data_IF_327131463212
#
_entry.id   IF_327131463212
#
_cell.length_a   1.000
_cell.length_b   1.000
_cell.length_c   1.000
_cell.angle_alpha   90.00
_cell.angle_beta   90.00
_cell.angle_gamma   90.00
#
_symmetry.space_group_name_H-M   'P 1'
#
loop_
_entity.id
_entity.type
_entity.pdbx_description
1 polymer ?
#
# COMPACT_ATOMS: atom_id res chain seq x y z
N UNK A 1 6.60 54.96 -76.38
CA UNK A 1 6.90 54.70 -74.63
C UNK A 1 5.22 54.31 -73.68
N UNK A 2 5.29 52.75 -74.21
CA UNK A 2 3.98 52.01 -73.12
C UNK A 2 4.39 52.16 -71.34
N UNK A 3 3.69 52.38 -70.41
CA UNK A 3 4.02 52.06 -69.30
C UNK A 3 3.47 50.88 -69.24
N UNK A 4 4.32 50.05 -67.95
CA UNK A 4 3.19 48.77 -67.79
C UNK A 4 2.19 49.32 -66.58
N UNK A 5 1.29 48.91 -66.74
CA UNK A 5 0.05 48.66 -65.81
C UNK A 5 0.14 47.79 -64.66
N UNK A 6 0.72 48.10 -63.77
CA UNK A 6 1.30 48.03 -61.94
C UNK A 6 -0.20 47.32 -61.93
N UNK A 7 -0.56 45.97 -61.56
CA UNK A 7 -1.54 44.84 -61.14
C UNK A 7 -1.08 45.13 -59.45
N UNK A 8 -2.56 45.98 -58.83
CA UNK A 8 -2.37 45.32 -57.33
C UNK A 8 -2.72 44.15 -57.00
N UNK A 9 -2.23 43.20 -56.11
CA UNK A 9 -2.67 41.87 -55.83
C UNK A 9 -2.97 42.40 -54.62
N UNK A 10 -4.44 42.37 -53.90
CA UNK A 10 -4.70 42.74 -52.61
C UNK A 10 -5.30 41.01 -52.39
N UNK A 11 -4.29 40.64 -51.40
CA UNK A 11 -4.59 39.64 -50.34
C UNK A 11 -5.39 39.20 -49.17
N UNK A 12 -6.52 39.13 -49.70
CA UNK A 12 -7.78 39.23 -48.74
C UNK A 12 -7.23 38.21 -47.84
N UNK A 13 -6.89 38.73 -46.95
CA UNK A 13 -6.82 37.22 -45.40
C UNK A 13 -7.72 37.36 -44.71
N UNK A 14 -8.96 36.43 -45.19
CA UNK A 14 -9.88 36.30 -43.79
C UNK A 14 -9.61 35.86 -42.61
N UNK A 15 -10.16 36.31 -41.95
CA UNK A 15 -10.41 35.86 -40.52
C UNK A 15 -10.65 34.20 -40.19
N UNK A 16 -9.59 33.44 -39.89
CA UNK A 16 -10.60 32.09 -39.51
C UNK A 16 -11.28 32.44 -37.95
N UNK A 17 -12.44 32.27 -37.92
CA UNK A 17 -12.87 32.64 -36.43
C UNK A 17 -12.51 30.79 -36.02
N UNK A 18 -11.73 30.90 -35.11
CA UNK A 18 -11.61 29.74 -33.88
C UNK A 18 -12.39 29.84 -32.89
N UNK A 19 -13.30 29.03 -33.05
CA UNK A 19 -14.33 28.50 -31.58
C UNK A 19 -13.41 28.27 -30.07
N UNK A 20 -13.46 28.80 -29.71
CA UNK A 20 -12.64 28.57 -28.20
C UNK A 20 -14.17 27.99 -27.19
N UNK A 21 -13.53 27.01 -26.70
CA UNK A 21 -14.55 26.20 -25.41
C UNK A 21 -13.69 25.96 -24.60
N UNK A 22 -14.36 26.91 -23.08
CA UNK A 22 -13.91 26.67 -21.68
C UNK A 22 -14.14 25.63 -20.63
N UNK A 23 -12.98 24.59 -21.44
CA UNK A 23 -13.72 22.94 -20.27
C UNK A 23 -12.42 23.39 -18.74
N UNK A 24 -13.62 23.50 -18.03
CA UNK A 24 -13.48 23.40 -16.51
C UNK A 24 -12.88 22.01 -16.11
N UNK A 25 -11.86 21.64 -15.66
CA UNK A 25 -10.86 20.50 -14.96
C UNK A 25 -11.17 21.14 -13.46
N UNK A 26 -11.99 19.90 -12.88
CA UNK A 26 -11.98 20.03 -11.74
C UNK A 26 -11.65 18.81 -10.72
N UNK A 27 -10.19 19.37 -10.25
CA UNK A 27 -9.45 18.09 -9.23
C UNK A 27 -9.88 17.68 -8.34
N UNK A 28 -10.22 16.50 -7.63
CA UNK A 28 -10.34 16.65 -6.30
C UNK A 28 -9.70 15.05 -5.56
N UNK A 29 -8.58 15.94 -5.25
CA UNK A 29 -7.13 15.00 -4.55
C UNK A 29 -6.22 15.36 -4.84
N UNK A 30 -5.40 14.66 -4.59
CA UNK A 30 -3.58 15.14 -5.08
C UNK A 30 -3.26 13.75 -5.75
N UNK A 31 -2.17 14.22 -6.38
CA UNK A 31 -1.47 13.12 -7.46
C UNK A 31 -2.23 12.91 -8.80
N UNK A 32 -3.20 13.06 -9.17
CA UNK A 32 -4.11 13.46 -9.97
C UNK A 32 -3.18 14.46 -11.31
N UNK A 33 -2.84 13.96 -12.34
CA UNK A 33 -2.61 14.17 -13.43
C UNK A 33 -3.93 14.04 -14.82
N UNK A 34 -4.17 14.74 -15.35
CA UNK A 34 -5.57 15.15 -16.34
C UNK A 34 -4.85 15.56 -17.77
N UNK A 35 -4.52 14.86 -18.69
CA UNK A 35 -4.45 14.63 -19.95
C UNK A 35 -5.50 14.81 -20.92
N UNK A 36 -5.49 15.92 -21.37
CA UNK A 36 -6.46 16.10 -22.79
C UNK A 36 -5.92 16.38 -24.05
N UNK A 37 -6.63 15.37 -24.95
CA UNK A 37 -5.75 15.64 -26.05
C UNK A 37 -6.70 15.86 -27.23
N UNK A 38 -6.65 17.25 -27.73
CA UNK A 38 -7.12 17.96 -29.12
C UNK A 38 -5.86 17.79 -30.25
N UNK A 39 -6.64 16.72 -31.04
CA UNK A 39 -5.98 16.55 -32.54
C UNK A 39 -4.85 16.19 -32.30
N UNK A 40 -3.58 17.41 -32.23
CA UNK A 40 -2.60 17.05 -32.00
C UNK A 40 -1.80 17.32 -31.26
N UNK A 41 -2.68 18.33 -30.14
CA UNK A 41 -2.14 19.22 -28.81
C UNK A 41 -2.39 18.24 -27.93
N UNK A 42 -1.61 17.99 -26.61
CA UNK A 42 -1.57 17.48 -25.27
C UNK A 42 -1.78 18.46 -24.07
N UNK A 43 -2.95 18.95 -23.32
CA UNK A 43 -2.84 19.51 -22.83
C UNK A 43 -3.08 18.90 -21.29
N UNK A 44 -2.10 19.21 -20.24
CA UNK A 44 -1.72 18.80 -18.76
C UNK A 44 -1.96 19.94 -17.68
N UNK A 45 -3.08 19.11 -16.97
CA UNK A 45 -4.04 19.52 -16.18
C UNK A 45 -3.35 18.81 -14.59
N UNK A 46 -3.00 19.30 -13.76
CA UNK A 46 -2.96 18.87 -12.14
C UNK A 46 -3.37 19.37 -11.18
N UNK A 47 -4.05 20.59 -11.26
CA UNK A 47 -4.73 21.44 -10.53
C UNK A 47 -5.89 21.74 -10.61
N UNK A 48 -7.12 22.48 -10.54
CA UNK A 48 -8.17 22.91 -10.38
C UNK A 48 -7.92 24.25 -11.55
N UNK A 49 -8.28 24.42 -12.79
CA UNK A 49 -7.59 25.04 -13.86
C UNK A 49 -9.00 24.54 -15.37
N UNK A 50 -8.98 25.71 -15.75
CA UNK A 50 -10.12 25.89 -17.09
C UNK A 50 -9.07 26.35 -18.23
N UNK A 51 -9.16 25.01 -19.20
CA UNK A 51 -8.54 25.17 -20.27
C UNK A 51 -9.38 25.71 -21.72
N UNK A 52 -8.61 26.33 -22.73
CA UNK A 52 -9.71 26.79 -23.88
C UNK A 52 -9.32 26.02 -25.02
N UNK A 53 -10.46 25.58 -25.17
CA UNK A 53 -10.70 24.34 -26.69
C UNK A 53 -10.45 24.82 -27.68
N UNK A 54 -9.62 24.79 -28.74
CA UNK A 54 -10.14 25.62 -30.30
C UNK A 54 -11.02 24.61 -31.23
N UNK A 55 -11.93 23.52 -30.71
CA UNK A 55 -13.07 22.91 -31.28
C UNK A 55 -13.09 21.59 -31.71
N UNK A 56 -13.46 20.80 -31.32
CA UNK A 56 -13.64 19.48 -31.15
C UNK A 56 -14.32 18.65 -30.07
N UNK A 57 -14.68 17.58 -30.20
CA UNK A 57 -14.38 16.38 -29.52
C UNK A 57 -13.26 15.53 -28.37
N UNK A 58 -12.79 16.11 -27.18
CA UNK A 58 -11.86 15.92 -26.93
C UNK A 58 -11.60 14.51 -25.98
N UNK A 59 -10.58 13.82 -26.39
CA UNK A 59 -10.29 12.78 -25.46
C UNK A 59 -9.86 12.92 -23.76
N UNK A 60 -10.48 13.36 -22.88
CA UNK A 60 -9.84 12.76 -21.57
C UNK A 60 -9.04 11.78 -20.74
N UNK A 61 -8.12 11.56 -20.72
CA UNK A 61 -7.40 10.96 -19.78
C UNK A 61 -7.12 11.19 -18.53
N UNK A 62 -7.11 10.53 -17.87
CA UNK A 62 -6.51 10.73 -16.00
C UNK A 62 -6.07 9.52 -15.45
N UNK A 63 -4.67 9.91 -14.20
CA UNK A 63 -4.00 9.02 -13.85
C UNK A 63 -3.67 9.26 -12.82
N UNK A 64 -3.32 8.21 -11.33
CA UNK A 64 -3.08 9.04 -10.68
C UNK A 64 -1.28 7.99 -10.13
N UNK A 65 -0.87 8.61 -9.12
CA UNK A 65 0.45 8.21 -8.12
C UNK A 65 0.21 7.74 -7.06
N UNK A 66 -1.06 7.91 -6.49
CA UNK A 66 -1.77 7.43 -5.41
C UNK A 66 -2.09 5.58 -5.60
N UNK A 67 -1.06 5.04 -4.95
CA UNK A 67 -1.41 3.37 -4.59
C UNK A 67 -2.31 3.24 -3.67
N UNK A 68 -3.35 1.99 -4.38
CA UNK A 68 -4.49 1.95 -4.03
C UNK A 68 -5.78 2.67 -4.27
N UNK A 69 -5.93 3.43 -4.63
CA UNK A 69 -6.87 3.95 -5.75
C UNK A 69 -7.02 3.88 -7.34
N UNK A 70 -8.22 4.19 -7.70
CA UNK A 70 -8.36 4.17 -8.93
C UNK A 70 -9.13 5.80 -9.12
N UNK A 71 -8.94 6.26 -10.50
CA UNK A 71 -9.30 7.27 -11.07
C UNK A 71 -10.78 7.29 -11.18
N UNK A 72 -11.47 8.32 -11.57
CA UNK A 72 -13.15 8.40 -11.90
C UNK A 72 -13.75 9.59 -12.51
N UNK A 73 -14.42 9.95 -13.96
CA UNK A 73 -14.36 10.85 -13.99
C UNK A 73 -15.64 11.25 -14.12
N UNK A 74 -16.60 12.09 -13.78
CA UNK A 74 -17.43 12.82 -14.27
C UNK A 74 -18.55 11.44 -13.48
N UNK A 75 -18.11 11.38 -12.24
CA UNK A 75 -18.73 9.81 -11.92
C UNK A 75 -18.31 8.58 -11.78
N UNK A 76 -17.96 8.04 -13.20
CA UNK A 76 -17.51 6.68 -13.68
C UNK A 76 -16.59 6.27 -13.43
N UNK A 77 -15.66 5.36 -12.85
CA UNK A 77 -14.48 4.31 -12.62
C UNK A 77 -14.43 4.22 -14.23
N UNK A 78 -13.26 4.96 -14.81
CA UNK A 78 -12.39 4.96 -16.22
C UNK A 78 -11.32 5.97 -15.79
N UNK A 79 -10.61 5.74 -16.81
CA UNK A 79 -9.02 6.38 -17.07
C UNK A 79 -9.45 7.38 -18.22
N UNK A 80 -10.26 7.47 -19.07
CA UNK A 80 -10.23 7.84 -20.42
C UNK A 80 -11.81 7.92 -20.58
N UNK A 81 -12.05 9.08 -21.11
CA UNK A 81 -13.47 9.82 -21.44
C UNK A 81 -13.20 10.41 -22.26
N UNK A 82 -14.63 10.42 -23.70
CA UNK A 82 -14.82 11.65 -24.62
C UNK A 82 -15.65 12.73 -24.13
N UNK A 83 -15.16 13.97 -24.62
CA UNK A 83 -15.82 15.43 -24.03
C UNK A 83 -15.62 15.81 -25.02
N UNK A 84 -17.41 16.68 -25.25
CA UNK A 84 -17.65 17.77 -26.14
C UNK A 84 -17.79 18.62 -25.47
N UNK A 85 -16.94 19.99 -25.11
CA UNK A 85 -17.02 20.95 -24.34
C UNK A 85 -18.30 21.59 -24.71
N UNK A 86 -19.05 21.64 -26.11
CA UNK A 86 -20.22 22.29 -26.49
C UNK A 86 -21.59 21.77 -25.36
N UNK A 87 -21.81 20.82 -25.10
CA UNK A 87 -22.61 20.05 -24.30
C UNK A 87 -22.43 19.81 -22.61
N UNK A 88 -20.84 19.80 -22.56
CA UNK A 88 -20.20 19.51 -21.18
C UNK A 88 -18.86 19.91 -21.40
N UNK A 89 -19.20 21.58 -20.28
CA UNK A 89 -17.97 22.18 -20.14
C UNK A 89 -17.40 21.99 -19.08
N UNK A 90 -17.39 20.82 -18.27
CA UNK A 90 -16.84 20.40 -16.85
C UNK A 90 -16.43 19.21 -17.45
N UNK A 91 -15.09 19.18 -16.44
CA UNK A 91 -14.52 17.34 -16.15
C UNK A 91 -14.45 17.04 -14.58
N UNK A 92 -14.74 16.42 -13.94
CA UNK A 92 -14.53 16.25 -12.52
C UNK A 92 -13.54 14.88 -12.21
N UNK A 93 -12.63 14.79 -11.77
CA UNK A 93 -11.57 13.90 -11.93
C UNK A 93 -11.74 13.75 -10.35
N UNK A 94 -11.91 12.29 -9.39
CA UNK A 94 -11.63 12.22 -8.62
C UNK A 94 -10.88 11.01 -7.95
N UNK A 95 -10.71 10.55 -6.80
CA UNK A 95 -9.62 9.14 -6.84
C UNK A 95 -10.88 8.46 -6.11
N UNK A 96 -11.38 7.17 -6.05
CA UNK A 96 -11.97 5.84 -5.41
C UNK A 96 -10.87 5.24 -4.90
N UNK A 97 -11.26 4.19 -3.70
CA UNK A 97 -10.29 4.08 -2.99
C UNK A 97 -10.42 2.34 -3.24
N UNK A 98 -9.26 1.59 -4.02
CA UNK A 98 -9.97 0.34 -3.98
C UNK A 98 -9.50 -0.48 -2.77
N UNK A 99 -10.19 -1.58 -2.43
CA UNK A 99 -10.37 -2.36 -0.90
C UNK A 99 -9.73 -3.17 -0.79
N UNK A 100 -8.89 -3.89 -0.39
CA UNK A 100 -8.86 -5.39 -0.36
C UNK A 100 -8.56 -6.05 1.11
N UNK A 101 -8.73 -7.08 1.12
CA UNK A 101 -9.08 -7.61 2.46
C UNK A 101 -8.50 -9.25 2.87
N UNK A 102 -7.75 -8.92 4.21
CA UNK A 102 -6.85 -9.63 4.74
C UNK A 102 -7.41 -10.21 5.82
N UNK A 103 -7.94 -12.29 5.41
CA UNK A 103 -8.47 -13.03 6.23
C UNK A 103 -7.23 -13.38 6.73
N UNK A 104 -7.66 -13.14 8.02
CA UNK A 104 -6.49 -13.64 9.20
C UNK A 104 -7.00 -14.78 10.08
N UNK A 105 -7.00 -16.03 10.45
CA UNK A 105 -7.05 -16.99 11.12
C UNK A 105 -6.22 -17.28 12.15
N UNK A 106 -6.18 -17.79 13.43
CA UNK A 106 -5.44 -18.19 14.64
C UNK A 106 -5.74 -19.64 14.53
N UNK A 107 -4.90 -20.65 14.52
CA UNK A 107 -5.17 -21.90 14.75
C UNK A 107 -4.05 -22.52 16.30
N UNK A 108 -5.11 -22.64 17.17
CA UNK A 108 -4.46 -22.70 18.53
C UNK A 108 -4.79 -21.44 19.75
N UNK A 109 -3.89 -21.37 20.62
CA UNK A 109 -4.39 -20.60 21.64
C UNK A 109 -3.58 -19.17 21.31
N UNK A 110 -3.87 -18.10 21.19
CA UNK A 110 -3.12 -16.45 20.34
C UNK A 110 -3.86 -15.96 20.11
N UNK A 111 -3.47 -14.43 19.71
CA UNK A 111 -3.84 -13.81 19.76
C UNK A 111 -3.36 -12.84 18.16
N UNK A 112 -3.44 -12.06 17.00
CA UNK A 112 -2.64 -11.27 16.76
C UNK A 112 -2.55 -9.84 16.26
N UNK A 113 -1.90 -9.23 16.68
CA UNK A 113 -1.97 -7.29 16.62
C UNK A 113 -1.81 -7.36 15.61
N UNK A 114 -2.45 -6.85 14.81
CA UNK A 114 -2.20 -5.96 13.36
C UNK A 114 -1.91 -4.54 13.66
N UNK A 115 -0.96 -3.94 13.41
CA UNK A 115 -0.47 -2.90 13.53
C UNK A 115 -0.50 -1.95 11.87
N UNK A 116 -1.16 -0.95 11.93
CA UNK A 116 -1.28 0.14 10.98
C UNK A 116 -0.37 0.95 10.45
N UNK A 117 0.03 1.67 9.25
CA UNK A 117 1.09 2.40 9.00
C UNK A 117 0.73 3.53 9.57
N UNK A 118 -0.47 4.35 10.04
CA UNK A 118 -1.17 5.43 10.44
C UNK A 118 -0.85 5.17 12.41
N UNK A 119 -0.60 4.17 12.78
CA UNK A 119 -0.31 3.75 14.20
C UNK A 119 -1.66 3.28 14.94
N UNK A 120 -2.19 2.74 14.11
CA UNK A 120 -3.62 2.06 14.88
C UNK A 120 -3.04 0.55 14.93
N UNK A 121 -4.14 0.04 15.55
CA UNK A 121 -4.00 -0.83 15.84
C UNK A 121 -5.44 -2.26 16.27
N UNK A 122 -5.37 -2.98 15.62
CA UNK A 122 -6.52 -4.37 15.23
C UNK A 122 -5.94 -5.67 16.33
N UNK A 123 -6.85 -6.05 16.69
CA UNK A 123 -6.76 -7.29 17.42
C UNK A 123 -7.21 -8.47 17.03
N UNK A 124 -7.14 -9.42 16.74
CA UNK A 124 -7.16 -10.77 16.33
C UNK A 124 -7.32 -12.17 16.84
N UNK A 125 -8.19 -12.68 17.59
CA UNK A 125 -8.53 -13.69 18.45
C UNK A 125 -8.64 -14.79 17.57
N UNK A 126 -9.71 -15.14 16.76
CA UNK A 126 -10.05 -15.87 16.18
C UNK A 126 -10.24 -16.18 14.50
N UNK A 127 -11.37 -15.55 13.98
CA UNK A 127 -10.85 -15.44 12.61
C UNK A 127 -11.77 -13.54 12.45
N UNK A 128 -10.70 -12.98 11.50
CA UNK A 128 -11.25 -11.98 11.82
C UNK A 128 -10.78 -11.22 9.98
N UNK A 129 -11.67 -10.89 9.51
CA UNK A 129 -11.34 -9.54 7.90
C UNK A 129 -10.70 -8.47 8.31
N UNK A 130 -9.89 -8.24 8.02
CA UNK A 130 -9.25 -6.74 8.13
C UNK A 130 -9.59 -5.87 6.84
N UNK A 131 -10.01 -5.19 6.60
CA UNK A 131 -10.54 -4.42 5.65
C UNK A 131 -9.83 -2.99 5.57
N UNK A 132 -8.83 -2.88 4.41
CA UNK A 132 -7.65 -2.05 4.23
C UNK A 132 -8.05 -1.52 3.03
N UNK A 133 -7.58 0.04 2.69
CA UNK A 133 -6.67 0.48 0.76
C UNK A 133 -6.03 -0.45 0.65
N UNK A 134 -6.25 -0.85 -0.84
CA UNK A 134 -4.97 -1.70 -1.65
C UNK A 134 -3.57 -1.30 -1.47
N UNK A 135 -2.62 -2.12 -1.15
CA UNK A 135 -1.22 -1.14 -0.93
C UNK A 135 -0.60 -1.00 0.21
N UNK A 136 -1.86 -1.07 1.19
CA UNK A 136 -1.55 -0.14 2.71
C UNK A 136 -0.29 -1.61 3.28
N UNK A 137 0.58 -1.15 3.95
CA UNK A 137 1.45 -2.05 4.63
C UNK A 137 0.84 -2.32 6.24
N UNK A 138 1.14 -3.84 6.75
CA UNK A 138 0.75 -4.18 7.80
C UNK A 138 1.34 -4.82 8.56
N UNK A 139 1.81 -4.62 9.77
CA UNK A 139 2.59 -5.62 10.81
C UNK A 139 1.70 -6.60 11.49
N UNK A 140 1.42 -7.42 11.29
CA UNK A 140 1.17 -8.60 12.02
C UNK A 140 2.18 -9.07 13.29
N UNK A 141 1.49 -9.13 14.35
CA UNK A 141 2.33 -9.57 15.32
C UNK A 141 1.43 -10.92 16.07
N UNK A 142 2.12 -12.25 15.91
CA UNK A 142 2.11 -12.78 17.32
C UNK A 142 2.01 -12.96 18.91
N UNK A 143 1.45 -13.42 19.70
CA UNK A 143 0.95 -12.68 20.94
C UNK A 143 0.21 -14.39 21.07
N UNK A 144 1.04 -15.29 21.86
CA UNK A 144 0.72 -16.69 22.32
C UNK A 144 0.14 -16.49 23.51
N UNK A 145 -1.14 -17.09 23.73
CA UNK A 145 -1.57 -17.28 24.82
C UNK A 145 -1.13 -18.01 26.20
N UNK A 146 -1.48 -17.99 26.97
CA UNK A 146 -0.60 -19.10 28.25
C UNK A 146 -0.48 -20.34 27.81
N UNK A 147 0.82 -20.67 28.09
CA UNK A 147 1.62 -21.87 27.84
C UNK A 147 1.55 -21.98 26.10
N UNK A 148 0.91 -21.34 25.41
CA UNK A 148 1.51 -21.65 24.08
C UNK A 148 2.78 -21.47 23.55
N UNK A 149 3.02 -21.09 22.06
CA UNK A 149 3.99 -20.54 21.55
C UNK A 149 3.89 -20.74 20.14
N UNK A 150 4.02 -19.23 19.58
CA UNK A 150 3.95 -18.73 18.13
C UNK A 150 4.95 -19.96 17.56
N UNK A 151 4.40 -20.53 16.77
CA UNK A 151 5.28 -21.78 15.80
C UNK A 151 5.65 -20.99 14.67
N UNK A 152 4.03 -20.89 13.71
CA UNK A 152 4.69 -20.35 12.22
C UNK A 152 3.03 -19.57 11.50
N UNK A 153 3.50 -18.70 10.69
CA UNK A 153 2.32 -18.08 9.47
C UNK A 153 2.21 -19.43 8.52
N UNK A 154 0.98 -18.96 7.95
CA UNK A 154 0.52 -20.06 6.66
C UNK A 154 1.94 -20.41 5.50
N UNK A 155 2.44 -19.33 5.50
CA UNK A 155 3.92 -19.71 4.77
C UNK A 155 5.23 -20.10 5.03
N UNK A 156 4.82 -20.87 6.32
CA UNK A 156 5.88 -21.69 7.27
C UNK A 156 6.83 -20.26 7.90
N UNK A 157 6.77 -19.22 7.88
CA UNK A 157 7.13 -18.28 8.07
C UNK A 157 6.92 -18.11 9.80
N UNK A 158 8.41 -18.01 10.80
CA UNK A 158 8.40 -17.85 12.15
C UNK A 158 8.77 -16.37 12.65
N UNK A 159 8.70 -15.43 11.69
CA UNK A 159 8.99 -13.98 11.64
C UNK A 159 7.56 -13.43 12.97
N UNK A 160 8.27 -12.62 13.36
CA UNK A 160 7.58 -11.56 14.35
C UNK A 160 7.98 -10.26 14.47
N UNK A 161 7.78 -9.28 13.89
CA UNK A 161 6.54 -9.43 13.38
C UNK A 161 6.85 -9.45 11.89
N UNK A 162 5.43 -9.92 11.09
CA UNK A 162 5.25 -10.29 9.73
C UNK A 162 4.99 -9.17 9.13
N UNK A 163 5.50 -8.52 8.16
CA UNK A 163 5.14 -7.40 7.66
C UNK A 163 4.46 -7.85 5.81
N UNK A 164 3.32 -7.56 5.79
CA UNK A 164 2.54 -7.57 3.66
C UNK A 164 2.03 -6.62 3.94
N UNK A 165 1.91 -6.31 2.32
CA UNK A 165 1.55 -5.63 1.46
C UNK A 165 -0.04 -6.39 1.41
N UNK A 166 -1.37 -4.72 1.75
CA UNK A 166 -2.39 -5.75 1.33
C UNK A 166 -2.89 -5.50 -0.03
N UNK A 167 -2.97 -6.59 -0.84
CA UNK A 167 -3.15 -6.74 -2.17
C UNK A 167 -4.53 -7.83 -2.56
N UNK A 168 -5.61 -6.89 -3.05
CA UNK A 168 -6.89 -8.22 -2.98
C UNK A 168 -7.45 -8.68 -1.88
N UNK A 169 -7.51 -10.05 -2.10
CA UNK A 169 -7.97 -11.35 -1.10
C UNK A 169 -6.91 -11.89 -0.55
N UNK A 170 -6.25 -11.91 0.66
CA UNK A 170 -5.52 -12.51 1.48
C UNK A 170 -5.68 -13.39 2.36
N UNK A 171 -5.00 -14.57 2.69
CA UNK A 171 -5.46 -15.53 3.43
C UNK A 171 -4.12 -15.77 3.97
N UNK A 172 -4.10 -15.15 5.52
CA UNK A 172 -3.06 -15.48 6.86
C UNK A 172 -3.64 -16.07 7.57
N UNK A 173 -2.60 -17.31 7.98
CA UNK A 173 -3.14 -18.07 9.36
C UNK A 173 -1.95 -18.14 10.24
N UNK A 174 -2.14 -18.01 11.42
CA UNK A 174 -1.24 -17.84 12.51
C UNK A 174 -1.19 -19.34 13.60
N UNK A 175 -0.78 -19.56 13.69
CA UNK A 175 -0.20 -21.44 14.14
C UNK A 175 0.46 -21.19 15.65
N UNK A 176 -0.08 -21.19 16.95
CA UNK A 176 0.11 -21.77 18.08
C UNK A 176 -0.02 -22.72 19.02
N UNK A 177 1.32 -23.21 18.87
CA UNK A 177 1.23 -24.65 19.75
C UNK A 177 1.24 -24.83 21.17
N UNK A 178 0.81 -25.36 21.59
CA UNK A 178 1.06 -25.87 23.29
C UNK A 178 2.10 -25.94 23.45
N UNK A 179 3.31 -25.25 24.47
CA UNK A 179 4.48 -25.21 24.34
C UNK A 179 4.35 -26.72 25.69
N UNK A 180 5.21 -28.11 25.39
CA UNK A 180 5.57 -28.53 26.33
C UNK A 180 6.83 -27.79 27.25
N UNK A 181 6.59 -26.99 28.23
CA UNK A 181 7.14 -26.22 28.99
C UNK A 181 8.51 -26.97 29.30
N UNK A 182 9.53 -25.81 29.10
CA UNK A 182 10.90 -26.29 29.60
C UNK A 182 10.64 -28.20 30.11
N UNK A 183 10.98 -29.16 29.38
CA UNK A 183 11.45 -30.38 30.00
C UNK A 183 12.85 -30.00 30.98
N UNK A 184 13.30 -29.45 32.02
CA UNK A 184 14.40 -29.12 32.69
C UNK A 184 14.68 -30.48 33.04
N UNK A 185 15.17 -31.43 32.06
CA UNK A 185 16.35 -32.55 32.55
C UNK A 185 17.34 -31.93 32.55
N UNK A 186 17.61 -31.54 34.59
CA UNK A 186 18.29 -32.34 35.16
C UNK A 186 19.53 -33.00 34.34
N UNK A 187 20.62 -32.10 33.72
CA UNK A 187 21.91 -33.48 33.44
C UNK A 187 21.93 -34.29 34.74
N UNK A 188 21.80 -35.80 34.45
CA UNK A 188 22.40 -36.80 35.29
C UNK A 188 23.78 -36.48 35.91
N UNK A 189 24.18 -34.91 36.28
CA UNK A 189 25.69 -35.10 36.70
C UNK A 189 26.34 -35.99 37.32
N UNK A 190 27.16 -36.74 36.60
CA UNK A 190 28.11 -37.59 37.52
C UNK A 190 28.23 -36.98 38.62
N UNK A 191 27.72 -37.86 39.41
CA UNK A 191 27.94 -38.00 41.17
C UNK A 191 29.42 -38.30 41.78
N UNK A 192 30.49 -38.23 40.92
CA UNK A 192 31.61 -38.30 40.34
C UNK A 192 32.13 -37.28 40.71
N UNK A 193 31.69 -36.20 40.32
CA UNK A 193 32.56 -35.25 40.16
C UNK A 193 32.60 -33.98 41.99
N UNK A 194 31.23 -33.96 42.28
CA UNK A 194 30.75 -33.73 44.09
C UNK A 194 31.79 -34.86 44.73
N UNK A 195 32.39 -35.82 44.84
CA UNK A 195 32.58 -36.88 45.16
C UNK A 195 33.99 -36.54 45.03
N UNK A 196 34.80 -36.11 44.36
CA UNK A 196 36.41 -36.06 44.63
C UNK A 196 36.35 -34.01 45.44
N UNK A 197 35.30 -33.43 45.43
CA UNK A 197 35.71 -31.98 45.67
C UNK A 197 35.44 -32.33 47.53
N UNK A 198 34.77 -33.11 47.85
CA UNK A 198 34.48 -33.88 49.12
C UNK A 198 35.71 -34.69 49.63
N UNK A 199 36.46 -34.90 49.13
CA UNK A 199 37.49 -36.38 49.36
C UNK A 199 38.76 -34.85 49.51
N UNK A 200 39.15 -34.33 48.24
CA UNK A 200 40.17 -33.33 48.57
C UNK A 200 39.86 -32.47 49.85
N UNK A 201 38.74 -31.93 49.84
CA UNK A 201 38.40 -31.17 50.99
C UNK A 201 38.67 -31.51 52.48
N UNK A 202 38.10 -33.64 52.55
CA UNK A 202 39.09 -34.51 53.82
C UNK A 202 40.18 -34.17 54.14
N UNK A 203 40.81 -34.75 53.07
CA UNK A 203 42.48 -34.68 52.87
C UNK A 203 42.86 -33.79 53.77
N UNK A 204 42.50 -32.45 52.99
CA UNK A 204 43.27 -31.44 53.85
C UNK A 204 42.75 -30.70 54.67
N UNK A 205 41.60 -30.93 55.22
CA UNK A 205 41.84 -30.96 56.69
C UNK A 205 42.93 -31.79 57.85
N UNK A 206 42.76 -32.84 56.91
CA UNK A 206 43.38 -34.13 58.00
C UNK A 206 45.09 -33.49 57.56
N UNK A 207 45.69 -32.86 56.57
CA UNK A 207 47.03 -32.42 56.47
C UNK A 207 47.64 -31.52 57.74
N UNK A 208 46.16 -30.41 56.90
CA UNK A 208 46.51 -28.77 58.07
C UNK A 208 46.82 -29.31 59.44
N UNK A 209 46.32 -30.18 60.31
CA UNK A 209 46.07 -30.43 61.50
C UNK A 209 47.78 -31.03 62.15
N UNK A 210 48.92 -31.62 60.98
CA UNK A 210 49.97 -31.51 60.97
C UNK A 210 51.09 -30.96 61.19
N UNK A 211 51.09 -29.76 60.77
CA UNK A 211 51.72 -28.56 60.64
C UNK A 211 51.34 -27.36 61.69
#
# INVERSE_FOLDING_TARGET
MKAPSLFLFLLLVLPTITSSYSLHVNIHGSGITVMIEEGNNIITVSKNETVEIQNGTVYVMAYTTQLGYQVEINGNTTYETQINPNTTNYVNVSLVPILSYVNITIEGNGEVIVKFDNGSSEIVRNSSVVKVIQGTSLSLIPKPGKGYSFYSWSNLSSMSPMWIIAFGNQSIIAVFVKGNGPSFSLPKYDVMGFGFLGLFGAIYLLTRKKT
#
